data_IF_517143054316
#
_entry.id   IF_517143054316
#
_cell.length_a   1.000
_cell.length_b   1.000
_cell.length_c   1.000
_cell.angle_alpha   90.00
_cell.angle_beta   90.00
_cell.angle_gamma   90.00
#
_symmetry.space_group_name_H-M   'P 1'
#
loop_
_entity.id
_entity.type
_entity.pdbx_description
1 polymer ?
#
# COMPACT_ATOMS: atom_id res chain seq x y z
N UNK A 1 -0.25 32.94 -23.47
CA UNK A 1 -0.04 31.60 -23.85
C UNK A 1 0.85 30.99 -22.42
N UNK A 2 -0.59 30.43 -21.54
CA UNK A 2 0.39 29.89 -20.63
C UNK A 2 0.35 28.06 -21.20
N UNK A 3 1.68 28.22 -20.93
CA UNK A 3 1.85 26.66 -21.49
C UNK A 3 1.81 26.14 -19.73
N UNK A 4 0.81 25.19 -19.44
CA UNK A 4 0.43 24.05 -18.79
C UNK A 4 1.70 22.95 -18.36
N UNK A 5 2.38 23.57 -17.52
CA UNK A 5 3.53 22.84 -16.66
C UNK A 5 3.04 21.60 -15.98
N UNK A 6 2.13 20.77 -16.65
CA UNK A 6 1.54 19.87 -15.88
C UNK A 6 2.01 18.25 -16.42
N UNK A 7 3.61 18.26 -16.15
CA UNK A 7 4.31 17.13 -16.17
C UNK A 7 3.62 16.27 -15.49
N UNK A 8 3.09 14.85 -15.97
CA UNK A 8 2.14 13.64 -15.34
C UNK A 8 3.51 13.62 -14.15
N UNK A 9 2.88 13.99 -12.99
CA UNK A 9 3.74 13.40 -11.54
C UNK A 9 3.78 12.02 -11.89
N UNK A 10 4.92 11.39 -12.03
CA UNK A 10 5.05 9.97 -11.79
C UNK A 10 4.68 9.39 -11.04
N UNK A 11 3.65 9.16 -10.83
CA UNK A 11 2.73 8.24 -9.04
C UNK A 11 3.36 7.46 -8.70
N UNK A 12 4.03 7.79 -7.81
CA UNK A 12 5.22 7.01 -7.10
C UNK A 12 4.68 5.88 -7.21
N UNK A 13 4.87 4.47 -7.49
CA UNK A 13 4.61 3.17 -7.30
C UNK A 13 5.46 2.32 -6.39
N UNK A 14 5.16 2.19 -4.94
CA UNK A 14 6.34 1.44 -4.11
C UNK A 14 6.27 -0.37 -4.97
N UNK A 15 7.73 -0.62 -4.45
CA UNK A 15 7.60 -2.12 -4.81
C UNK A 15 7.09 -2.83 -3.50
N UNK A 16 6.76 -4.17 -4.02
CA UNK A 16 6.44 -5.23 -2.94
C UNK A 16 7.15 -4.97 -1.48
N UNK A 17 8.01 -4.85 -2.00
CA UNK A 17 8.98 -5.24 -0.34
C UNK A 17 8.82 -3.88 0.28
N UNK A 18 9.04 -2.49 0.03
CA UNK A 18 8.49 -1.76 0.29
C UNK A 18 7.19 -1.46 1.08
N UNK A 19 5.90 -1.80 0.38
CA UNK A 19 4.67 -2.13 0.98
C UNK A 19 4.85 -2.61 2.41
N UNK A 20 5.18 -3.90 2.41
CA UNK A 20 5.65 -4.92 3.25
C UNK A 20 6.39 -4.46 4.48
N UNK A 21 7.41 -3.74 3.95
CA UNK A 21 8.26 -2.74 5.52
C UNK A 21 7.55 -2.31 5.84
N UNK A 22 6.68 -1.01 5.62
CA UNK A 22 5.68 0.32 5.83
C UNK A 22 4.57 -0.63 6.46
N UNK A 23 3.88 -1.76 5.97
CA UNK A 23 3.23 -2.66 6.67
C UNK A 23 3.78 -2.90 8.23
N UNK A 24 4.44 -3.22 8.82
CA UNK A 24 5.00 -3.46 9.67
C UNK A 24 5.10 -2.63 10.54
N UNK A 25 4.64 -1.17 10.64
CA UNK A 25 4.75 -0.15 11.14
C UNK A 25 3.33 0.46 11.61
N UNK A 26 2.28 -0.46 10.61
CA UNK A 26 0.84 -0.09 11.12
C UNK A 26 0.30 -0.76 12.40
N UNK A 27 -0.25 0.25 12.94
CA UNK A 27 -0.75 -0.11 14.86
C UNK A 27 -1.79 -1.46 14.22
N UNK A 28 -2.27 -2.18 15.26
CA UNK A 28 -3.63 -2.69 15.12
C UNK A 28 -4.79 -2.81 14.56
N UNK A 29 -5.22 -3.18 13.48
CA UNK A 29 -6.74 -2.33 13.17
C UNK A 29 -7.62 -2.38 13.79
N UNK A 30 -7.98 -3.27 14.68
CA UNK A 30 -9.08 -3.68 15.33
C UNK A 30 -9.54 -2.18 16.58
N UNK A 31 -8.17 -1.59 16.91
CA UNK A 31 -7.77 -0.84 18.19
C UNK A 31 -7.89 0.41 17.57
N UNK A 32 -7.74 0.84 16.48
CA UNK A 32 -7.14 2.26 15.44
C UNK A 32 -8.02 2.97 15.28
N UNK A 33 -8.39 3.87 16.03
CA UNK A 33 -9.72 4.79 15.70
C UNK A 33 -10.16 5.68 13.87
N UNK A 34 -9.09 5.53 13.41
CA UNK A 34 -9.03 6.24 12.14
C UNK A 34 -9.19 5.08 11.02
N UNK A 35 -9.73 5.44 9.68
CA UNK A 35 -9.82 4.83 8.47
C UNK A 35 -8.52 4.29 7.56
N UNK A 36 -8.05 5.67 7.62
CA UNK A 36 -6.84 5.83 7.32
C UNK A 36 -5.16 5.81 7.92
N UNK A 37 -4.33 5.36 7.30
CA UNK A 37 -3.22 5.24 7.95
C UNK A 37 -2.22 5.24 6.84
N UNK A 38 -1.37 6.50 7.19
CA UNK A 38 -0.06 7.01 6.10
C UNK A 38 1.31 6.45 6.80
N UNK A 39 1.61 5.60 6.09
CA UNK A 39 3.04 4.61 6.65
C UNK A 39 4.15 5.56 5.60
N UNK A 40 5.54 6.30 5.98
CA UNK A 40 6.71 6.11 4.90
C UNK A 40 7.33 5.38 4.21
N UNK A 41 8.00 4.92 3.74
CA UNK A 41 8.57 4.39 2.90
C UNK A 41 10.19 4.47 2.95
N UNK A 42 10.69 2.63 3.33
CA UNK A 42 12.28 2.84 3.71
C UNK A 42 13.10 3.13 2.66
N UNK A 43 14.16 4.40 2.43
CA UNK A 43 15.15 4.09 1.11
C UNK A 43 14.49 5.29 0.49
N UNK A 44 13.14 6.02 0.56
CA UNK A 44 12.61 7.03 -0.09
C UNK A 44 12.07 8.30 0.73
N UNK A 45 13.24 9.23 0.74
CA UNK A 45 12.89 10.24 1.68
C UNK A 45 11.87 11.19 1.72
N UNK A 46 10.98 11.06 2.34
CA UNK A 46 9.68 11.82 2.14
C UNK A 46 8.76 10.91 1.18
N UNK A 47 8.71 10.54 1.27
CA UNK A 47 7.35 9.17 0.53
C UNK A 47 6.97 8.70 1.27
N UNK A 48 5.15 8.03 0.87
CA UNK A 48 4.47 7.95 1.71
C UNK A 48 3.55 7.21 1.59
N UNK A 49 3.46 6.25 2.01
CA UNK A 49 1.72 5.28 0.99
C UNK A 49 0.93 5.26 2.05
N UNK A 50 -0.76 5.49 1.48
CA UNK A 50 -1.85 5.07 2.66
C UNK A 50 -2.39 3.43 2.99
N UNK A 51 -2.63 3.47 3.61
CA UNK A 51 -3.15 2.06 4.24
C UNK A 51 -4.92 2.29 4.40
N UNK A 52 -5.93 1.32 3.81
CA UNK A 52 -7.47 1.92 4.73
C UNK A 52 -7.35 0.81 5.30
N UNK A 53 -8.21 1.05 6.09
CA UNK A 53 -8.48 0.04 7.16
C UNK A 53 -9.82 -0.37 6.64
N UNK A 54 -9.97 -1.94 6.10
CA UNK A 54 -11.14 -2.61 5.76
C UNK A 54 -11.95 -3.69 6.55
N UNK A 55 -13.40 -3.31 6.50
CA UNK A 55 -13.76 -4.84 7.24
C UNK A 55 -14.22 -5.98 6.44
N UNK A 56 -13.48 -7.18 6.50
CA UNK A 56 -13.84 -8.23 5.99
C UNK A 56 -14.85 -9.09 6.49
N UNK A 57 -16.00 -8.97 5.68
CA UNK A 57 -16.76 -10.49 6.25
C UNK A 57 -16.77 -11.68 5.83
N UNK A 58 -16.53 -13.27 6.17
CA UNK A 58 -16.24 -14.22 5.83
C UNK A 58 -17.38 -15.28 5.63
N UNK A 59 -17.67 -15.89 5.02
CA UNK A 59 -18.74 -16.78 4.61
C UNK A 59 -19.21 -17.63 6.01
N UNK A 60 -18.38 -17.34 6.70
CA UNK A 60 -19.34 -18.02 8.40
C UNK A 60 -19.76 -16.99 9.32
N UNK A 61 -19.98 -15.87 8.95
CA UNK A 61 -20.36 -14.61 9.34
C UNK A 61 -19.21 -14.07 10.34
N UNK A 62 -17.99 -14.29 10.41
CA UNK A 62 -16.95 -13.31 10.91
C UNK A 62 -16.58 -12.70 10.33
N UNK A 63 -16.42 -11.20 11.46
CA UNK A 63 -15.93 -9.87 10.78
C UNK A 63 -14.25 -9.78 11.17
N UNK A 64 -13.91 -9.78 10.39
CA UNK A 64 -12.66 -9.18 10.09
C UNK A 64 -11.98 -7.60 9.87
N UNK A 65 -11.24 -6.86 10.47
CA UNK A 65 -10.97 -5.96 10.43
C UNK A 65 -9.37 -5.93 9.99
N UNK A 66 -8.83 -5.46 8.72
CA UNK A 66 -7.52 -5.37 8.24
C UNK A 66 -7.28 -3.76 7.39
N UNK A 67 -5.64 -3.78 7.42
CA UNK A 67 -5.09 -3.04 6.54
C UNK A 67 -5.39 -3.09 4.91
N UNK A 68 -5.09 -2.40 4.15
CA UNK A 68 -5.56 -2.96 2.93
C UNK A 68 -4.63 -1.50 2.12
N UNK A 69 -3.73 -1.83 1.76
CA UNK A 69 -2.86 -1.21 0.44
C UNK A 69 -3.70 -1.03 -0.73
N UNK A 70 -4.06 0.25 -1.52
CA UNK A 70 -5.13 0.65 -2.62
C UNK A 70 -3.89 1.09 -3.23
N UNK A 71 -3.44 1.03 -4.25
CA UNK A 71 -2.50 1.45 -5.35
C UNK A 71 -1.68 1.04 -6.76
N UNK A 72 -1.17 1.42 -6.87
CA UNK A 72 0.20 0.39 -7.82
C UNK A 72 0.93 0.45 -7.67
N UNK A 73 1.66 -1.32 -7.72
CA UNK A 73 2.74 -1.57 -6.90
C UNK A 73 3.51 -1.93 -8.60
N UNK A 74 4.76 -1.83 -7.66
CA UNK A 74 6.02 -2.29 -8.58
C UNK A 74 6.13 -3.89 -8.01
N UNK A 75 6.29 -5.13 -9.42
CA UNK A 75 6.34 -6.37 -8.84
C UNK A 75 8.01 -6.22 -9.25
N UNK A 76 8.72 -6.86 -8.34
CA UNK A 76 9.92 -7.36 -8.16
C UNK A 76 10.05 -8.57 -9.71
N UNK A 77 11.33 -8.40 -10.10
CA UNK A 77 11.25 -9.60 -11.26
C UNK A 77 11.51 -11.06 -10.51
N UNK A 78 11.67 -10.88 -9.18
CA UNK A 78 11.85 -12.32 -8.83
C UNK A 78 10.11 -13.01 -8.18
N UNK A 79 9.34 -12.24 -8.10
CA UNK A 79 7.88 -12.82 -8.03
C UNK A 79 7.42 -12.46 -9.63
N UNK A 80 8.09 -12.20 -10.58
CA UNK A 80 7.47 -12.40 -12.26
C UNK A 80 7.96 -13.67 -12.53
N UNK A 81 7.33 -14.67 -12.15
CA UNK A 81 7.54 -15.72 -12.65
C UNK A 81 8.55 -16.94 -11.94
N UNK A 82 8.02 -18.15 -11.19
CA UNK A 82 7.62 -18.50 -10.82
C UNK A 82 7.33 -19.89 -12.00
N UNK A 83 7.84 -20.11 -12.98
CA UNK A 83 7.33 -21.05 -13.85
C UNK A 83 7.71 -21.93 -13.30
N UNK A 84 6.75 -23.17 -12.86
CA UNK A 84 7.16 -24.48 -12.55
C UNK A 84 7.81 -25.22 -13.87
N UNK A 85 9.16 -25.49 -13.55
CA UNK A 85 9.96 -26.26 -14.79
C UNK A 85 9.44 -27.76 -14.35
#
# INVERSE_FOLDING_TARGET
MSEDNSSPQKKFAPSISQIISAAKRLPPPETYDKIYFQAFIDGESGKQINFERIKIVKPDGTKVVKWSFKGRIMIESKYAGQKES
#
